data_IF_849316678543
#
_entry.id   IF_849316678543
#
_cell.length_a   1.000
_cell.length_b   1.000
_cell.length_c   1.000
_cell.angle_alpha   90.00
_cell.angle_beta   90.00
_cell.angle_gamma   90.00
#
_symmetry.space_group_name_H-M   'P 1'
#
loop_
_entity.id
_entity.type
_entity.pdbx_description
1 polymer ?
#
# COMPACT_ATOMS: atom_id res chain seq x y z
N UNK A 1 7.20 -17.89 4.38
CA UNK A 1 7.00 -18.09 6.11
C UNK A 1 8.07 -17.65 6.73
N UNK A 2 8.14 -16.56 7.70
CA UNK A 2 9.29 -16.60 8.71
C UNK A 2 9.76 -17.29 9.84
N UNK A 3 10.18 -18.36 9.38
CA UNK A 3 10.35 -19.56 10.38
C UNK A 3 12.08 -19.56 11.02
N UNK A 4 12.80 -18.19 10.21
CA UNK A 4 14.27 -17.91 10.51
C UNK A 4 14.27 -17.81 11.95
N UNK A 5 13.89 -16.72 12.91
CA UNK A 5 13.81 -16.68 14.18
C UNK A 5 13.34 -17.57 15.06
N UNK A 6 12.67 -18.59 14.57
CA UNK A 6 12.39 -19.80 15.25
C UNK A 6 12.98 -21.14 15.11
N UNK A 7 14.05 -20.70 14.01
CA UNK A 7 14.72 -22.00 13.95
C UNK A 7 16.27 -21.74 14.25
N UNK A 8 16.71 -20.77 13.86
CA UNK A 8 18.31 -20.04 14.26
C UNK A 8 18.54 -20.10 15.67
N UNK A 9 19.68 -20.75 16.21
CA UNK A 9 19.65 -20.72 17.62
C UNK A 9 20.46 -19.28 17.99
N UNK A 10 21.12 -19.03 17.01
CA UNK A 10 21.97 -17.56 16.83
C UNK A 10 20.14 -16.47 17.14
N UNK A 11 19.54 -16.36 16.65
CA UNK A 11 18.32 -15.81 16.51
C UNK A 11 17.28 -15.42 18.00
N UNK A 12 17.72 -16.86 18.83
CA UNK A 12 17.30 -16.99 20.16
C UNK A 12 17.16 -16.11 20.86
N UNK A 13 15.95 -15.26 21.44
CA UNK A 13 15.55 -13.81 22.57
C UNK A 13 16.22 -12.35 22.40
N UNK A 14 16.09 -12.38 21.19
CA UNK A 14 16.82 -11.15 20.13
C UNK A 14 15.92 -10.64 19.83
N UNK A 15 15.35 -8.98 19.61
CA UNK A 15 14.34 -7.78 18.94
C UNK A 15 15.01 -8.08 17.78
N UNK A 16 14.36 -8.18 16.58
CA UNK A 16 14.94 -7.70 15.08
C UNK A 16 14.09 -7.38 14.24
N UNK A 17 14.73 -5.93 13.92
CA UNK A 17 13.65 -5.18 12.91
C UNK A 17 13.92 -6.07 11.35
N UNK A 18 12.42 -5.74 10.66
CA UNK A 18 12.49 -6.52 9.50
C UNK A 18 12.20 -5.28 8.47
N UNK A 19 13.12 -5.68 7.40
CA UNK A 19 12.58 -4.53 6.36
C UNK A 19 13.14 -4.88 5.24
N UNK A 20 12.73 -4.17 3.86
CA UNK A 20 13.22 -5.16 2.34
C UNK A 20 14.31 -5.08 2.26
N UNK A 21 15.23 -4.37 3.02
CA UNK A 21 16.77 -4.11 2.94
C UNK A 21 17.47 -2.89 1.85
N UNK A 22 16.19 -2.26 1.17
CA UNK A 22 16.38 -1.45 -0.19
C UNK A 22 15.26 -0.20 0.48
N UNK A 23 15.72 0.94 -0.44
CA UNK A 23 14.76 2.52 0.11
C UNK A 23 14.22 2.92 -1.46
N UNK A 24 12.76 3.16 -1.24
CA UNK A 24 12.32 3.84 -2.38
C UNK A 24 11.95 5.48 -1.67
N UNK A 25 11.39 6.39 -3.02
CA UNK A 25 10.53 7.37 -2.58
C UNK A 25 9.31 6.89 -3.06
N UNK A 26 8.33 7.98 -2.24
CA UNK A 26 6.87 7.92 -2.69
C UNK A 26 6.50 8.54 -4.18
N UNK A 27 6.99 9.03 -4.68
CA UNK A 27 7.07 9.96 -5.83
C UNK A 27 7.81 8.78 -7.25
N UNK A 28 8.53 7.52 -6.77
CA UNK A 28 8.89 6.75 -7.66
C UNK A 28 7.42 5.58 -7.97
N UNK A 29 7.09 5.37 -6.40
CA UNK A 29 5.83 4.55 -6.11
C UNK A 29 4.37 4.71 -7.06
N UNK A 30 4.08 5.99 -6.94
CA UNK A 30 3.12 6.42 -7.25
C UNK A 30 3.26 6.91 -8.84
N UNK A 31 4.14 6.77 -9.62
CA UNK A 31 4.50 6.40 -11.21
C UNK A 31 4.19 5.05 -11.02
N UNK A 32 4.71 4.15 -10.56
CA UNK A 32 4.28 2.80 -10.88
C UNK A 32 2.99 2.35 -10.68
N UNK A 33 1.95 2.89 -9.66
CA UNK A 33 1.04 2.45 -9.22
C UNK A 33 -0.17 3.42 -10.47
N UNK A 34 0.02 4.66 -10.86
CA UNK A 34 -0.37 5.25 -11.58
C UNK A 34 -0.80 4.19 -13.17
N UNK A 35 0.49 3.79 -13.77
CA UNK A 35 1.22 3.34 -14.79
C UNK A 35 0.17 1.78 -14.62
N UNK A 36 0.08 1.33 -13.78
CA UNK A 36 -0.64 -0.06 -13.55
C UNK A 36 -2.33 0.19 -13.52
N UNK A 37 -2.69 1.23 -13.34
CA UNK A 37 -4.10 1.66 -13.10
C UNK A 37 -4.69 2.55 -14.53
N UNK A 38 -3.59 3.05 -15.01
CA UNK A 38 -3.61 4.10 -16.46
C UNK A 38 -4.63 5.33 -15.88
N UNK A 39 -3.86 6.14 -14.78
CA UNK A 39 -4.45 6.98 -14.00
C UNK A 39 -2.81 8.10 -14.81
N UNK A 40 -3.99 9.05 -15.49
CA UNK A 40 -2.94 10.23 -16.30
C UNK A 40 -2.19 11.10 -15.26
N UNK A 41 -3.33 11.48 -14.54
CA UNK A 41 -2.73 12.69 -13.08
C UNK A 41 -2.52 12.48 -11.77
N UNK A 42 -1.36 12.44 -11.49
CA UNK A 42 -0.64 11.74 -10.64
C UNK A 42 0.95 12.62 -9.88
N UNK A 43 0.88 12.58 -8.98
CA UNK A 43 1.51 13.82 -8.41
C UNK A 43 1.68 14.38 -6.72
N UNK A 44 2.69 14.83 -6.29
CA UNK A 44 2.26 16.02 -4.94
C UNK A 44 1.94 17.33 -5.85
N UNK A 45 0.88 18.07 -5.25
CA UNK A 45 0.66 19.12 -5.28
C UNK A 45 0.88 20.70 -4.34
N UNK A 46 1.89 21.17 -4.27
CA UNK A 46 2.46 21.95 -3.65
C UNK A 46 1.34 22.68 -3.11
N UNK A 47 1.89 23.16 -1.38
CA UNK A 47 0.88 23.19 -0.46
C UNK A 47 -0.88 22.51 -0.48
N UNK A 48 -0.83 21.75 -0.84
CA UNK A 48 -1.93 20.71 -0.65
C UNK A 48 -2.04 19.97 0.15
N UNK A 49 -3.00 19.56 0.92
CA UNK A 49 -2.97 19.27 2.68
C UNK A 49 -4.16 18.07 2.54
N UNK A 50 -3.56 17.24 1.42
CA UNK A 50 -5.02 16.07 1.02
C UNK A 50 -4.95 15.15 2.16
N UNK A 51 -6.13 14.81 2.90
CA UNK A 51 -6.16 13.60 3.43
C UNK A 51 -6.91 12.53 2.58
N UNK A 52 -6.37 11.20 2.26
CA UNK A 52 -6.90 10.16 2.17
C UNK A 52 -8.65 9.36 2.80
N UNK A 53 -7.94 10.01 4.15
CA UNK A 53 -9.31 9.36 5.19
C UNK A 53 -10.76 10.14 4.52
N UNK A 54 -10.33 11.68 4.48
CA UNK A 54 -11.66 12.48 4.31
C UNK A 54 -11.92 12.52 2.79
N UNK A 55 -11.45 12.05 1.70
CA UNK A 55 -11.61 11.87 0.26
C UNK A 55 -12.59 10.64 -0.06
N UNK A 56 -12.11 9.74 1.21
CA UNK A 56 -12.64 8.31 0.55
C UNK A 56 -13.65 7.80 1.78
N UNK A 57 -14.51 9.08 2.80
CA UNK A 57 -15.00 8.69 3.72
C UNK A 57 -16.56 7.95 3.13
N UNK A 58 -16.75 8.85 1.66
CA UNK A 58 -18.06 8.01 1.47
C UNK A 58 -17.91 7.30 0.25
N UNK A 59 -17.03 6.94 -0.20
CA UNK A 59 -16.77 5.92 -1.11
C UNK A 59 -17.30 4.24 -1.14
N UNK A 60 -17.77 4.00 -0.35
CA UNK A 60 -18.35 2.78 0.32
C UNK A 60 -18.92 2.02 -0.53
N UNK A 61 -20.28 2.61 -0.91
CA UNK A 61 -21.17 2.19 -2.03
C UNK A 61 -20.70 2.16 -3.11
N UNK A 62 -19.55 2.89 -3.59
CA UNK A 62 -18.72 3.53 -4.92
C UNK A 62 -17.77 1.89 -5.08
N UNK A 63 -17.20 1.58 -4.08
CA UNK A 63 -15.93 0.12 -3.98
C UNK A 63 -17.43 -0.81 -3.71
N UNK A 64 -18.20 -1.19 -3.58
CA UNK A 64 -19.58 -2.45 -3.65
C UNK A 64 -19.99 -2.55 -5.23
N UNK A 65 -20.09 -1.53 -5.87
CA UNK A 65 -20.53 -1.61 -6.88
C UNK A 65 -18.82 -2.03 -8.20
N UNK A 66 -17.52 -1.26 -7.81
CA UNK A 66 -16.84 -1.85 -8.33
C UNK A 66 -16.04 -3.29 -8.12
N UNK A 67 -16.80 -3.51 -6.64
CA UNK A 67 -16.08 -5.07 -6.78
C UNK A 67 -17.47 -6.42 -7.50
N UNK A 68 -19.19 -5.33 -7.59
CA UNK A 68 -19.71 -6.50 -8.12
C UNK A 68 -19.06 -6.05 -9.88
N UNK A 69 -18.93 -5.44 -10.62
CA UNK A 69 -18.52 -5.15 -11.63
C UNK A 69 -17.23 -5.81 -11.98
N UNK A 70 -16.27 -6.34 -11.24
CA UNK A 70 -15.03 -6.93 -11.59
C UNK A 70 -14.73 -7.73 -11.09
N UNK A 71 -15.98 -8.26 -10.39
CA UNK A 71 -16.18 -9.60 -9.66
C UNK A 71 -14.93 -10.35 -8.42
N UNK A 72 -15.17 -9.39 -8.06
CA UNK A 72 -13.46 -9.19 -6.86
C UNK A 72 -14.33 -9.74 -5.59
N UNK A 73 -13.56 -10.17 -4.38
CA UNK A 73 -13.64 -10.75 -3.32
C UNK A 73 -14.61 -9.80 -2.44
N UNK A 74 -15.33 -9.87 -1.80
CA UNK A 74 -16.19 -8.89 -0.87
C UNK A 74 -15.29 -9.19 0.31
N UNK A 75 -15.74 -7.52 0.74
CA UNK A 75 -14.72 -6.93 2.15
C UNK A 75 -15.17 -6.63 3.19
#
# INVERSE_FOLDING_TARGET
QHIWAAVDPYAKNEAFNCSNGDFFRWKQLWKVLAEQFGIEEYGYEEGSSLKLVELMKDKGPVWDEIVKENQLEQT
#
